data_IF_329675463629
#
_entry.id   IF_329675463629
#
_cell.length_a   1.000
_cell.length_b   1.000
_cell.length_c   1.000
_cell.angle_alpha   90.00
_cell.angle_beta   90.00
_cell.angle_gamma   90.00
#
_symmetry.space_group_name_H-M   'P 1'
#
loop_
_entity.id
_entity.type
_entity.pdbx_description
1 polymer ?
#
# COMPACT_ATOMS: atom_id res chain seq x y z
N UNK A 1 18.96 -21.72 -0.71
CA UNK A 1 17.59 -20.78 -1.20
C UNK A 1 16.44 -21.94 -1.01
N UNK A 2 16.70 -23.39 -0.93
CA UNK A 2 15.80 -24.31 -0.59
C UNK A 2 15.01 -24.09 0.85
N UNK A 3 15.68 -23.42 1.55
CA UNK A 3 15.27 -23.27 3.64
C UNK A 3 13.96 -21.97 3.24
N UNK A 4 14.20 -21.23 2.48
CA UNK A 4 13.12 -19.94 2.72
C UNK A 4 11.78 -20.67 2.15
N UNK A 5 11.14 -21.16 1.55
CA UNK A 5 10.45 -21.62 0.68
C UNK A 5 9.22 -23.04 1.49
N UNK A 6 10.04 -23.46 2.74
CA UNK A 6 9.76 -24.38 3.64
C UNK A 6 8.84 -23.61 5.04
N UNK A 7 8.92 -22.72 5.10
CA UNK A 7 8.43 -21.34 5.84
C UNK A 7 7.40 -20.91 5.56
N UNK A 8 6.99 -20.24 4.54
CA UNK A 8 5.60 -20.34 4.12
C UNK A 8 4.53 -21.03 3.78
N UNK A 9 3.38 -20.22 4.32
CA UNK A 9 2.45 -21.29 4.52
C UNK A 9 1.97 -22.25 2.93
N UNK A 10 1.39 -22.99 3.18
CA UNK A 10 0.96 -24.21 2.18
C UNK A 10 0.71 -23.97 0.83
N UNK A 11 1.18 -24.22 0.04
CA UNK A 11 1.05 -23.79 -1.78
C UNK A 11 1.87 -22.42 -2.25
N UNK A 12 2.91 -21.52 -1.25
CA UNK A 12 3.23 -20.73 -1.75
C UNK A 12 4.73 -21.07 -2.50
N UNK A 13 4.96 -21.45 -1.93
CA UNK A 13 6.20 -22.04 -2.38
C UNK A 13 6.40 -22.91 -4.01
N UNK A 14 5.15 -23.48 -3.88
CA UNK A 14 5.03 -24.33 -5.73
C UNK A 14 4.52 -23.21 -6.34
N UNK A 15 3.55 -21.98 -6.07
CA UNK A 15 3.01 -20.74 -6.73
C UNK A 15 4.15 -19.72 -7.13
N UNK A 16 5.32 -19.99 -6.14
CA UNK A 16 6.65 -18.97 -6.16
C UNK A 16 7.24 -19.28 -7.39
N UNK A 17 7.05 -20.40 -8.20
CA UNK A 17 7.86 -20.72 -9.27
C UNK A 17 7.09 -21.08 -10.39
N UNK A 18 5.74 -20.58 -10.43
CA UNK A 18 4.84 -20.86 -11.36
C UNK A 18 4.01 -19.62 -11.72
N UNK A 19 4.51 -18.00 -10.50
CA UNK A 19 4.34 -17.18 -11.11
C UNK A 19 5.05 -16.64 -9.96
N UNK A 20 5.78 -15.14 -10.64
CA UNK A 20 6.80 -14.65 -9.47
C UNK A 20 5.73 -13.33 -8.85
N UNK A 21 4.77 -13.07 -9.70
CA UNK A 21 4.29 -11.98 -9.01
C UNK A 21 3.01 -12.57 -7.54
N UNK A 22 2.86 -13.90 -7.28
CA UNK A 22 2.28 -14.19 -6.75
C UNK A 22 2.84 -14.27 -5.47
N UNK A 23 4.03 -14.40 -5.64
CA UNK A 23 5.52 -14.15 -4.12
C UNK A 23 5.73 -12.66 -3.80
N UNK A 24 5.33 -11.86 -4.63
CA UNK A 24 5.54 -10.72 -4.52
C UNK A 24 4.62 -9.87 -3.84
N UNK A 25 3.48 -10.53 -3.87
CA UNK A 25 1.73 -9.65 -3.48
C UNK A 25 1.74 -10.50 -2.12
N UNK A 26 2.30 -12.04 -1.73
CA UNK A 26 2.46 -12.20 -0.51
C UNK A 26 3.46 -11.82 0.61
N UNK A 27 4.73 -11.72 0.12
CA UNK A 27 5.39 -11.10 0.17
C UNK A 27 4.99 -9.24 0.65
N UNK A 28 4.81 -8.85 0.20
CA UNK A 28 3.96 -7.33 0.36
C UNK A 28 2.81 -7.08 1.37
N UNK A 29 2.19 -7.97 1.15
CA UNK A 29 1.13 -7.97 1.95
C UNK A 29 1.39 -8.21 3.48
N UNK A 30 2.00 -8.87 3.53
CA UNK A 30 2.58 -9.54 4.84
C UNK A 30 3.74 -8.45 5.69
N UNK A 31 4.28 -7.75 4.75
CA UNK A 31 5.43 -6.31 5.32
C UNK A 31 4.43 -5.63 5.64
N UNK A 32 3.47 -5.17 5.18
CA UNK A 32 2.56 -4.06 5.18
C UNK A 32 1.64 -4.53 6.27
N UNK A 33 1.13 -5.48 6.72
CA UNK A 33 0.43 -5.96 7.77
C UNK A 33 0.92 -5.73 9.06
N UNK A 34 2.38 -6.43 8.63
CA UNK A 34 3.15 -5.96 10.19
C UNK A 34 3.56 -4.68 10.17
N UNK A 35 3.39 -3.75 9.55
CA UNK A 35 3.87 -2.39 9.81
C UNK A 35 2.04 -1.63 10.57
N UNK A 36 1.19 -1.93 9.73
CA UNK A 36 -0.04 -1.62 10.29
C UNK A 36 -0.33 -2.25 11.91
N UNK A 37 0.54 -3.24 12.35
CA UNK A 37 0.64 -3.96 14.06
C UNK A 37 1.57 -3.12 14.78
N UNK A 38 2.65 -2.58 14.23
CA UNK A 38 3.65 -1.86 14.69
C UNK A 38 2.96 -0.17 15.01
N UNK A 39 2.93 -0.44 14.16
CA UNK A 39 2.02 1.68 14.32
C UNK A 39 1.49 1.77 15.16
N UNK A 40 0.22 0.92 16.00
CA UNK A 40 -0.42 0.95 16.87
C UNK A 40 0.12 0.45 18.19
N UNK A 41 1.52 0.20 18.28
CA UNK A 41 1.81 -0.21 19.51
C UNK A 41 1.42 0.57 20.66
N UNK A 42 1.72 -0.10 21.75
CA UNK A 42 1.75 1.06 23.20
C UNK A 42 0.23 2.23 23.21
N UNK A 43 -0.68 1.70 22.77
CA UNK A 43 -1.89 2.76 22.49
C UNK A 43 -2.89 2.30 23.93
N UNK A 44 -2.22 2.23 25.03
CA UNK A 44 -3.09 1.85 26.28
C UNK A 44 -4.32 2.23 26.40
N UNK A 45 -5.22 1.94 27.28
CA UNK A 45 -6.58 2.44 27.68
C UNK A 45 -7.84 2.47 26.57
N UNK A 46 -8.79 3.23 26.56
CA UNK A 46 -9.71 3.55 25.55
C UNK A 46 -9.24 3.32 24.40
N UNK A 47 -8.27 3.69 23.97
CA UNK A 47 -7.37 4.16 23.00
C UNK A 47 -7.80 2.52 21.71
N UNK A 48 -7.43 1.42 22.78
CA UNK A 48 -7.26 -0.09 22.30
C UNK A 48 -8.31 -0.05 21.32
N UNK A 49 -9.46 0.07 21.66
CA UNK A 49 -10.71 -0.30 20.62
C UNK A 49 -10.71 0.68 19.76
N UNK A 50 -10.48 1.69 19.62
CA UNK A 50 -10.27 2.16 18.60
C UNK A 50 -8.90 2.09 17.40
N UNK A 51 -7.65 1.72 18.15
CA UNK A 51 -7.06 1.25 17.39
C UNK A 51 -6.75 -0.13 16.65
N UNK A 52 -7.88 -0.90 17.04
CA UNK A 52 -8.02 -2.00 16.69
C UNK A 52 -8.83 -2.36 15.86
N UNK A 53 -10.51 -1.15 15.64
CA UNK A 53 -10.58 -0.77 14.35
C UNK A 53 -10.12 -0.65 13.60
N UNK A 54 -9.35 0.53 13.73
CA UNK A 54 -8.18 1.11 12.85
C UNK A 54 -7.43 0.44 11.73
N UNK A 55 -6.63 -0.83 12.69
CA UNK A 55 -5.82 -1.81 11.95
C UNK A 55 -6.91 -2.74 11.43
N UNK A 56 -8.24 -3.29 11.92
CA UNK A 56 -8.77 -3.90 10.84
C UNK A 56 -9.12 -2.88 9.59
N UNK A 57 -9.74 -2.22 9.59
CA UNK A 57 -9.97 -1.15 8.23
C UNK A 57 -8.90 -1.21 7.17
N UNK A 58 -7.30 -1.35 7.84
CA UNK A 58 -6.13 -0.99 7.28
C UNK A 58 -6.15 -2.44 6.66
N UNK A 59 -5.50 -3.33 7.31
CA UNK A 59 -6.09 -4.63 7.31
C UNK A 59 -6.61 -5.37 5.81
N UNK A 60 -7.73 -4.50 6.32
CA UNK A 60 -8.70 -5.01 4.80
C UNK A 60 -8.57 -4.34 3.44
N UNK A 61 -8.35 -2.77 3.37
CA UNK A 61 -7.59 -2.32 2.62
C UNK A 61 -6.53 -2.76 1.96
N UNK A 62 -5.44 -3.34 2.72
CA UNK A 62 -4.00 -3.54 2.40
C UNK A 62 -4.14 -5.23 1.84
N UNK A 63 -4.99 -5.85 2.38
CA UNK A 63 -5.37 -7.30 1.82
C UNK A 63 -5.19 -7.76 0.37
N UNK A 64 -3.90 -8.57 -0.16
CA UNK A 64 -4.31 -9.16 -1.22
C UNK A 64 -4.43 -10.32 -1.17
N UNK A 65 -5.01 -11.27 -2.03
CA UNK A 65 -5.22 -12.79 -1.87
C UNK A 65 -4.44 -13.04 -3.14
N UNK A 66 -3.20 -13.64 -2.57
CA UNK A 66 -2.28 -14.23 -3.91
C UNK A 66 -2.82 -15.46 -4.49
N UNK A 67 -3.95 -16.09 -4.44
CA UNK A 67 -4.42 -16.90 -5.27
C UNK A 67 -5.60 -16.13 -6.44
N UNK A 68 -5.59 -14.85 -6.51
CA UNK A 68 -6.07 -14.33 -7.61
C UNK A 68 -5.12 -13.01 -8.50
N UNK A 69 -4.15 -13.24 -8.26
CA UNK A 69 -3.23 -13.04 -8.90
C UNK A 69 -1.99 -13.25 -10.13
N UNK A 70 -2.72 -13.35 -11.33
CA UNK A 70 -1.85 -14.31 -11.89
C UNK A 70 -1.09 -13.73 -13.36
N UNK A 71 -1.10 -12.22 -12.65
CA UNK A 71 0.36 -11.64 -13.82
C UNK A 71 0.97 -10.43 -13.11
N UNK A 72 1.69 -9.95 -13.46
CA UNK A 72 2.77 -8.78 -12.77
C UNK A 72 1.79 -7.39 -13.19
N UNK A 73 1.14 -7.46 -13.94
CA UNK A 73 0.05 -6.51 -14.39
C UNK A 73 -1.20 -6.46 -13.42
N UNK A 74 -1.70 -7.57 -13.06
CA UNK A 74 -3.02 -7.52 -11.68
C UNK A 74 -2.10 -7.01 -10.80
N UNK A 75 -1.19 -7.37 -10.32
CA UNK A 75 -0.11 -6.91 -8.89
C UNK A 75 -0.15 -5.46 -8.85
N UNK A 76 0.20 -5.19 -10.24
CA UNK A 76 0.62 -3.79 -9.98
C UNK A 76 -0.67 -2.92 -10.17
N UNK A 77 -1.81 -3.38 -10.60
CA UNK A 77 -3.34 -3.00 -10.66
C UNK A 77 -3.95 -2.85 -9.32
N UNK A 78 -3.87 -3.59 -8.24
CA UNK A 78 -3.90 -4.06 -6.91
C UNK A 78 -3.13 -3.36 -6.30
N UNK A 79 -2.00 -3.09 -6.23
CA UNK A 79 -1.07 -1.68 -5.32
C UNK A 79 -1.73 -0.36 -5.77
N UNK A 80 -1.93 -0.01 -7.54
CA UNK A 80 -2.50 0.85 -7.08
C UNK A 80 -4.18 1.25 -6.84
N UNK A 81 -4.70 0.02 -6.72
CA UNK A 81 -6.24 0.31 -6.11
C UNK A 81 -5.79 0.24 -4.15
N UNK A 82 -5.04 -0.09 -3.98
CA UNK A 82 -4.54 -0.16 -2.73
C UNK A 82 -4.02 1.44 -2.33
N UNK A 83 -2.93 1.70 -2.68
CA UNK A 83 -2.30 3.27 -2.49
C UNK A 83 -3.79 4.22 -2.39
N UNK A 84 -4.24 4.37 -3.74
CA UNK A 84 -6.05 4.70 -4.03
C UNK A 84 -6.44 4.84 -2.75
N UNK A 85 -7.03 3.80 -1.78
CA UNK A 85 -7.98 3.34 -0.97
C UNK A 85 -7.08 4.38 0.31
N UNK A 86 -6.01 3.92 0.45
CA UNK A 86 -5.49 4.10 1.34
C UNK A 86 -4.68 6.01 1.68
N UNK A 87 -4.87 6.30 0.15
CA UNK A 87 -5.14 8.28 0.03
C UNK A 87 -6.37 8.83 1.09
N UNK A 88 -7.69 7.67 0.06
CA UNK A 88 -9.17 8.36 0.52
C UNK A 88 -9.14 8.31 2.31
N UNK A 89 -8.47 7.04 2.79
CA UNK A 89 -8.40 6.92 4.23
C UNK A 89 -7.54 7.97 5.01
N UNK A 90 -6.39 7.93 4.79
CA UNK A 90 -5.70 9.30 5.37
C UNK A 90 -6.76 10.46 5.18
N UNK A 91 -6.83 10.86 4.64
CA UNK A 91 -8.09 12.11 4.10
C UNK A 91 -8.99 12.08 5.64
N UNK A 92 -9.98 10.76 5.96
CA UNK A 92 -10.89 10.76 6.56
C UNK A 92 -10.57 10.57 7.78
N UNK A 93 -9.02 10.47 8.30
CA UNK A 93 -8.56 9.90 9.46
C UNK A 93 -7.85 11.45 10.03
N UNK A 94 -7.46 12.43 9.08
CA UNK A 94 -6.93 13.36 8.91
C UNK A 94 -8.64 14.45 9.90
N UNK A 95 -9.33 14.44 9.02
CA UNK A 95 -10.61 14.59 9.09
C UNK A 95 -11.08 14.64 10.88
N UNK A 96 -11.18 13.37 11.24
CA UNK A 96 -11.14 12.53 12.50
C UNK A 96 -10.07 13.24 13.48
N UNK A 97 -9.12 13.41 13.33
CA UNK A 97 -7.66 13.70 13.92
C UNK A 97 -8.36 15.68 14.52
N UNK A 98 -8.88 16.47 13.38
CA UNK A 98 -9.06 17.51 13.66
C UNK A 98 -10.53 17.72 14.81
N UNK A 99 -11.34 16.56 13.96
CA UNK A 99 -13.29 17.18 14.61
C UNK A 99 -13.25 15.65 15.27
N UNK A 100 -12.85 14.78 15.59
CA UNK A 100 -12.82 13.75 16.35
C UNK A 100 -13.63 14.26 17.68
N UNK A 101 -14.61 13.68 18.42
CA UNK A 101 -15.81 13.37 19.56
C UNK A 101 -14.47 13.74 20.80
N UNK A 102 -13.70 12.80 20.41
CA UNK A 102 -12.72 12.82 21.76
C UNK A 102 -11.23 12.73 21.75
N UNK A 103 -10.56 13.28 22.75
CA UNK A 103 -9.11 13.38 22.48
C UNK A 103 -8.48 12.02 21.83
N UNK A 104 -8.92 10.78 22.60
CA UNK A 104 -8.31 9.73 21.99
C UNK A 104 -8.92 9.05 20.84
N UNK A 105 -9.93 9.49 20.36
CA UNK A 105 -10.13 9.47 18.86
C UNK A 105 -9.37 10.25 17.71
N UNK A 106 -9.44 11.57 18.38
CA UNK A 106 -8.15 12.20 17.45
C UNK A 106 -6.59 11.97 17.42
N UNK A 107 -6.23 11.08 18.55
CA UNK A 107 -4.91 10.87 18.66
C UNK A 107 -4.58 9.47 18.22
N UNK A 108 -5.94 8.49 18.02
CA UNK A 108 -5.50 7.33 17.27
C UNK A 108 -6.03 7.47 15.68
N UNK A 109 -6.48 8.61 15.46
CA UNK A 109 -6.22 9.04 13.74
C UNK A 109 -4.88 9.41 13.34
N UNK A 110 -4.38 10.31 13.91
CA UNK A 110 -3.40 10.65 14.05
C UNK A 110 -1.89 9.73 13.43
N UNK A 111 -2.01 8.72 14.59
CA UNK A 111 -1.07 7.64 14.16
C UNK A 111 -1.79 6.91 13.28
N UNK A 112 -2.95 6.61 12.93
CA UNK A 112 -3.64 6.14 11.57
C UNK A 112 -3.08 7.14 10.29
N UNK A 113 -3.19 8.14 10.11
CA UNK A 113 -2.52 8.91 9.20
C UNK A 113 -0.85 8.56 9.25
N UNK A 114 -0.46 8.49 10.00
CA UNK A 114 1.08 8.05 10.08
C UNK A 114 1.60 6.96 10.27
N UNK A 115 1.02 6.08 9.64
CA UNK A 115 0.57 4.42 9.65
C UNK A 115 0.53 4.41 8.39
N UNK A 116 -0.49 5.11 7.79
CA UNK A 116 -0.83 5.11 6.28
C UNK A 116 0.11 5.27 5.34
N UNK A 117 0.75 7.21 5.56
CA UNK A 117 1.90 7.22 5.02
C UNK A 117 3.06 6.70 5.06
N UNK A 118 3.48 5.69 6.28
CA UNK A 118 4.59 4.71 6.17
C UNK A 118 4.44 3.67 4.69
N UNK A 119 3.36 3.14 4.84
CA UNK A 119 2.62 2.25 4.05
C UNK A 119 2.81 3.07 2.53
N UNK A 120 2.11 3.84 2.32
CA UNK A 120 2.46 5.15 1.01
C UNK A 120 4.08 5.25 0.53
N UNK A 121 4.94 5.28 1.33
CA UNK A 121 6.17 5.12 1.27
C UNK A 121 6.96 4.07 0.88
N UNK A 122 6.68 2.93 1.54
CA UNK A 122 6.77 1.73 0.58
C UNK A 122 6.06 1.31 -0.77
N UNK A 123 4.72 1.79 -0.73
CA UNK A 123 4.40 1.44 -2.18
C UNK A 123 4.72 1.88 -3.44
N UNK A 124 5.34 3.13 -3.00
CA UNK A 124 6.13 4.29 -3.97
C UNK A 124 6.01 4.54 -5.28
N UNK A 125 4.11 4.86 -5.13
CA UNK A 125 3.11 4.46 -6.61
C UNK A 125 3.31 6.09 -7.48
N UNK A 126 3.37 6.23 -8.60
CA UNK A 126 3.36 7.27 -9.25
C UNK A 126 2.31 7.95 -8.96
N UNK A 127 2.38 9.50 -8.82
CA UNK A 127 0.57 9.99 -8.75
C UNK A 127 0.32 10.60 -10.16
N UNK A 128 1.28 10.80 -11.21
CA UNK A 128 0.90 11.86 -12.14
C UNK A 128 1.10 10.22 -13.39
N UNK A 129 -0.26 10.84 -13.87
CA UNK A 129 -0.96 10.01 -15.15
C UNK A 129 -0.61 10.92 -16.57
N UNK A 130 0.27 10.33 -17.35
CA UNK A 130 0.23 10.81 -18.33
C UNK A 130 -0.73 10.07 -19.53
N UNK A 131 -1.39 10.86 -19.86
CA UNK A 131 -2.86 10.65 -21.44
C UNK A 131 -2.38 10.66 -22.54
N UNK A 132 -1.39 11.88 -22.81
CA UNK A 132 -0.80 11.81 -24.05
C UNK A 132 0.56 12.27 -24.11
N UNK A 133 1.21 12.50 -25.68
CA UNK A 133 2.46 12.77 -25.93
C UNK A 133 2.84 14.14 -25.06
N UNK A 134 1.47 15.25 -25.25
CA UNK A 134 1.84 16.25 -24.74
C UNK A 134 1.65 16.56 -23.04
N UNK A 135 1.44 15.71 -22.30
CA UNK A 135 1.51 15.43 -20.87
C UNK A 135 2.85 14.49 -20.47
N UNK A 136 3.20 13.41 -21.49
CA UNK A 136 4.83 13.45 -21.15
C UNK A 136 5.95 14.72 -21.60
N UNK A 137 5.53 15.22 -22.75
CA UNK A 137 6.47 16.37 -22.95
C UNK A 137 6.74 17.00 -21.77
N UNK A 138 5.82 17.74 -20.98
CA UNK A 138 5.54 18.50 -19.37
C UNK A 138 6.01 17.38 -18.29
N UNK A 139 6.68 16.11 -18.31
CA UNK A 139 7.31 15.82 -17.36
C UNK A 139 8.50 16.71 -17.08
N UNK A 140 9.28 16.62 -15.85
CA UNK A 140 10.57 17.33 -15.17
C UNK A 140 11.31 15.88 -15.83
N UNK A 141 12.75 16.03 -16.11
CA UNK A 141 13.28 14.62 -16.36
C UNK A 141 13.79 14.17 -14.79
N UNK A 142 13.52 12.85 -14.42
CA UNK A 142 13.34 12.15 -13.54
C UNK A 142 12.52 12.22 -12.65
N UNK A 143 10.97 12.93 -13.27
CA UNK A 143 9.57 12.75 -12.31
C UNK A 143 9.13 11.30 -13.36
N UNK A 144 8.56 10.20 -12.08
CA UNK A 144 8.46 9.58 -11.91
C UNK A 144 6.22 9.35 -12.26
N UNK A 145 6.05 8.60 -13.07
CA UNK A 145 4.79 8.45 -13.82
C UNK A 145 3.93 7.36 -14.03
N UNK A 146 2.99 7.35 -14.85
CA UNK A 146 2.17 6.18 -14.69
C UNK A 146 1.54 6.53 -16.77
N UNK A 147 1.81 5.52 -17.51
CA UNK A 147 0.58 5.86 -18.64
C UNK A 147 -1.15 5.57 -18.56
N UNK A 148 -1.88 5.98 -18.41
CA UNK A 148 -3.24 5.95 -18.34
C UNK A 148 -3.82 4.30 -18.73
N UNK A 149 -2.98 3.89 -19.85
CA UNK A 149 -3.54 2.39 -19.99
C UNK A 149 -1.91 1.17 -19.67
N UNK A 150 -1.45 1.83 -18.89
CA UNK A 150 -0.39 1.35 -18.25
C UNK A 150 0.19 1.22 -16.87
N UNK A 151 -0.18 0.17 -16.10
CA UNK A 151 0.09 0.49 -14.53
C UNK A 151 1.73 -0.01 -14.29
N UNK A 152 2.68 0.14 -15.36
CA UNK A 152 3.87 0.66 -14.96
C UNK A 152 4.88 1.44 -14.53
N UNK A 153 5.26 1.81 -13.59
CA UNK A 153 6.13 2.68 -13.06
C UNK A 153 6.96 2.75 -14.23
N UNK A 154 6.93 4.25 -14.86
CA UNK A 154 8.13 4.64 -15.48
C UNK A 154 8.93 6.06 -15.25
N UNK A 155 10.29 6.48 -15.33
CA UNK A 155 10.63 7.62 -14.94
C UNK A 155 11.38 8.43 -16.28
N UNK A 156 10.66 9.50 -16.03
CA UNK A 156 11.39 10.16 -17.70
C UNK A 156 13.01 10.08 -17.48
N UNK A 157 12.68 9.93 -18.87
CA UNK A 157 14.40 10.17 -18.97
C UNK A 157 15.35 11.45 -19.38
N UNK A 158 16.53 12.16 -18.59
CA UNK A 158 17.13 12.82 -18.98
C UNK A 158 17.33 13.42 -20.82
N UNK A 159 17.20 14.11 -21.35
CA UNK A 159 17.54 14.49 -22.41
C UNK A 159 18.90 14.25 -22.71
N UNK A 160 19.44 13.49 -23.30
CA UNK A 160 20.68 13.07 -23.62
C UNK A 160 21.33 14.38 -24.77
#
# INVERSE_FOLDING_TARGET
VKRNAANLPLGIGDSLKVNPAYGQAAMASKVIQNDIVRGFVNMGGGKDTIANQYRQELKNIVSIDPAIIGSDREYRIKLQTIDKELRRKAKEYEKTAQTGATQDMRQVAVEGVSVINQILGRLNIPQKTVKSQQDYERLQPGEKYLWLDDPTPRTKGGNK
#
